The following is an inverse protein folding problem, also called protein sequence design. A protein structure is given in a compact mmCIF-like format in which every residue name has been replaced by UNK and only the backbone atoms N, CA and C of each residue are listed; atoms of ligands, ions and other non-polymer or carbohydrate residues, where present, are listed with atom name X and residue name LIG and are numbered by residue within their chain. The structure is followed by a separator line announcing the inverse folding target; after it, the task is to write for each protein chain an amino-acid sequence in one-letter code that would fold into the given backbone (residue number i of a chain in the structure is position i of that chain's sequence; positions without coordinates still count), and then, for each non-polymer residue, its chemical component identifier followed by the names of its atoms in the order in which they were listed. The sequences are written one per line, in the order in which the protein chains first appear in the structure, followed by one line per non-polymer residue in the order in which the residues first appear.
data_IF_631521462099
#
_entry.id   IF_631521462099
#
_cell.length_a   1.000
_cell.length_b   1.000
_cell.length_c   1.000
_cell.angle_alpha   90.00
_cell.angle_beta   90.00
_cell.angle_gamma   90.00
#
_symmetry.space_group_name_H-M   'P 1'
#
loop_
_entity.id
_entity.type
_entity.pdbx_description
1 polymer ?
#
# COMPACT_ATOMS: atom_id res chain seq x y z
N UNK A 1 40.29 37.82 -15.12
CA UNK A 1 39.51 38.73 -14.54
C UNK A 1 37.61 38.22 -14.78
N UNK A 2 36.75 37.73 -14.31
CA UNK A 2 36.56 37.26 -12.83
C UNK A 2 34.92 36.96 -13.21
N UNK A 3 34.87 36.02 -12.32
CA UNK A 3 33.42 35.66 -11.32
C UNK A 3 32.30 35.53 -12.08
N UNK A 4 31.71 34.41 -12.07
CA UNK A 4 30.62 33.46 -11.27
C UNK A 4 29.36 34.73 -11.08
N UNK A 5 28.30 33.40 -11.37
CA UNK A 5 27.17 33.97 -10.59
C UNK A 5 25.95 33.29 -11.15
N UNK A 6 25.19 32.93 -10.03
CA UNK A 6 24.52 30.79 -9.89
C UNK A 6 23.30 31.06 -10.70
N UNK A 7 22.67 29.91 -11.12
CA UNK A 7 21.61 29.28 -11.32
C UNK A 7 20.32 29.24 -9.98
N UNK A 8 19.68 30.29 -10.09
CA UNK A 8 18.40 30.33 -9.02
C UNK A 8 17.95 29.20 -8.41
N UNK A 9 17.89 28.97 -7.32
CA UNK A 9 17.22 27.61 -6.53
C UNK A 9 15.64 27.43 -7.09
N UNK A 10 15.52 26.23 -7.68
CA UNK A 10 14.21 25.46 -7.53
C UNK A 10 14.20 25.19 -6.31
N UNK A 11 12.67 25.34 -5.79
CA UNK A 11 12.33 25.68 -4.70
C UNK A 11 11.86 23.94 -4.31
N UNK A 12 11.34 23.62 -3.29
CA UNK A 12 11.05 22.16 -2.55
C UNK A 12 10.31 21.58 -3.78
N UNK A 13 10.55 20.55 -4.15
CA UNK A 13 9.82 19.42 -4.74
C UNK A 13 9.64 17.99 -4.14
N UNK A 14 9.07 18.55 -2.65
CA UNK A 14 9.07 17.45 -1.92
C UNK A 14 7.37 16.96 -1.84
N UNK A 15 6.58 17.29 -2.26
CA UNK A 15 5.44 16.52 -2.75
C UNK A 15 5.00 15.79 -3.60
N UNK A 16 5.67 15.11 -4.36
CA UNK A 16 5.74 14.32 -5.67
C UNK A 16 5.35 13.17 -5.68
N UNK A 17 5.61 12.23 -4.34
CA UNK A 17 5.67 11.37 -4.26
C UNK A 17 4.64 10.11 -3.46
N UNK A 18 3.41 11.12 -3.90
CA UNK A 18 2.16 11.14 -2.99
C UNK A 18 1.55 10.30 -3.42
N UNK A 19 1.38 10.36 -5.39
CA UNK A 19 0.74 9.53 -6.09
C UNK A 19 0.74 7.83 -6.19
N UNK A 20 1.86 7.70 -5.87
CA UNK A 20 1.73 5.92 -6.04
C UNK A 20 1.24 5.20 -4.92
N UNK A 21 1.04 5.80 -3.47
CA UNK A 21 -0.03 4.91 -2.42
C UNK A 21 -1.13 5.06 -2.59
N UNK A 22 -1.61 5.55 -3.25
CA UNK A 22 -3.41 5.90 -3.55
C UNK A 22 -4.07 4.79 -3.76
N UNK A 23 -3.03 3.79 -4.07
CA UNK A 23 -3.94 2.80 -4.94
C UNK A 23 -3.97 1.23 -4.21
N UNK A 24 -2.75 1.61 -2.69
CA UNK A 24 -2.91 0.43 -1.52
C UNK A 24 -3.77 0.83 -0.72
N UNK A 25 -4.51 1.62 -0.68
CA UNK A 25 -5.51 2.68 0.33
C UNK A 25 -6.58 1.40 0.28
N UNK A 26 -6.83 1.27 -1.10
CA UNK A 26 -8.60 0.03 -1.17
C UNK A 26 -7.93 -1.36 -0.83
N UNK A 27 -6.53 -1.67 -0.26
CA UNK A 27 -6.08 -2.97 -0.37
C UNK A 27 -5.49 -3.33 1.13
N UNK A 28 -5.24 -2.59 2.13
CA UNK A 28 -4.75 -2.76 3.22
C UNK A 28 -5.95 -1.89 4.26
N UNK A 29 -6.06 -1.85 5.78
CA UNK A 29 -6.46 -1.45 6.88
C UNK A 29 -5.61 -0.26 6.42
N UNK A 30 -7.21 0.72 7.13
CA UNK A 30 -6.72 2.32 7.34
C UNK A 30 -5.75 2.64 8.48
N UNK A 31 -5.80 1.60 9.51
CA UNK A 31 -4.56 1.87 10.64
C UNK A 31 -3.29 1.17 10.07
N UNK A 32 -3.15 0.44 9.61
CA UNK A 32 -1.71 -0.26 8.79
C UNK A 32 -1.24 0.82 7.77
N UNK A 33 -2.27 1.51 7.31
CA UNK A 33 -1.99 2.37 6.02
C UNK A 33 -1.46 3.69 6.98
N UNK A 34 -2.01 4.33 7.94
CA UNK A 34 -1.56 5.19 8.86
C UNK A 34 0.09 4.78 9.32
N UNK A 35 -0.13 4.03 9.73
CA UNK A 35 1.07 3.57 10.60
C UNK A 35 2.19 3.24 9.88
N UNK A 36 2.51 2.88 8.20
CA UNK A 36 3.28 3.07 7.26
C UNK A 36 3.72 4.04 6.81
N UNK A 37 2.57 4.84 6.51
CA UNK A 37 2.60 6.22 6.72
C UNK A 37 4.09 7.21 7.47
N UNK A 38 3.60 6.48 8.50
CA UNK A 38 4.02 7.68 9.62
C UNK A 38 5.02 7.26 10.27
N UNK A 39 5.40 6.08 9.66
CA UNK A 39 7.03 5.58 9.92
C UNK A 39 8.19 5.86 8.88
N UNK A 40 6.92 5.98 7.62
CA UNK A 40 7.76 6.09 6.03
C UNK A 40 7.95 8.08 6.48
N UNK A 41 7.04 9.19 6.94
CA UNK A 41 7.57 10.44 7.15
C UNK A 41 9.05 10.72 8.28
N UNK A 42 8.70 9.77 9.14
CA UNK A 42 9.84 9.69 10.06
C UNK A 42 11.32 9.16 9.39
N UNK A 43 11.29 8.31 8.61
CA UNK A 43 13.00 8.05 7.79
C UNK A 43 13.18 8.77 6.86
N UNK A 44 11.91 9.65 6.13
CA UNK A 44 12.58 10.98 5.57
C UNK A 44 13.41 11.95 6.46
N UNK A 45 13.17 12.28 7.50
CA UNK A 45 14.00 13.02 8.00
C UNK A 45 15.06 12.29 8.37
N UNK A 46 15.02 11.65 9.13
CA UNK A 46 16.57 10.71 9.34
C UNK A 46 17.10 10.33 8.41
N UNK A 47 16.95 10.18 6.73
CA UNK A 47 17.30 10.22 5.76
C UNK A 47 18.71 11.25 5.34
N UNK A 48 18.35 12.41 5.83
CA UNK A 48 19.06 13.63 5.69
C UNK A 48 20.39 13.56 6.67
N UNK A 49 20.82 12.83 8.17
CA UNK A 49 21.78 12.33 8.67
C UNK A 49 22.28 11.53 8.56
N UNK A 50 21.56 9.56 8.25
CA UNK A 50 22.05 9.23 8.24
C UNK A 50 21.26 8.35 6.70
N UNK A 51 21.93 8.30 6.08
CA UNK A 51 21.32 7.75 4.43
C UNK A 51 21.32 6.22 4.24
N UNK A 52 22.36 5.68 4.98
CA UNK A 52 22.90 4.17 5.04
C UNK A 52 21.82 3.30 5.60
N UNK A 53 21.54 3.71 7.01
CA UNK A 53 20.80 3.45 7.69
C UNK A 53 19.19 2.96 7.46
N UNK A 54 18.79 4.71 7.04
CA UNK A 54 17.28 4.97 6.37
C UNK A 54 16.78 4.24 5.82
N UNK A 55 17.75 3.96 4.29
CA UNK A 55 17.63 3.19 3.34
C UNK A 55 17.33 1.36 3.32
N UNK A 56 18.14 1.16 4.06
CA UNK A 56 17.84 -0.03 5.28
C UNK A 56 16.79 -0.34 6.08
N UNK A 57 16.30 0.69 6.82
CA UNK A 57 14.76 1.26 7.32
C UNK A 57 13.74 0.82 6.46
N UNK A 58 13.80 1.40 5.60
CA UNK A 58 12.33 1.95 4.54
C UNK A 58 13.03 0.61 4.13
N UNK A 59 13.75 -0.33 3.50
CA UNK A 59 13.24 -1.91 2.80
C UNK A 59 12.41 -2.63 3.60
N UNK A 60 13.34 -2.44 4.98
CA UNK A 60 12.26 -3.37 5.82
C UNK A 60 10.45 -2.52 6.25
N UNK A 61 10.16 -1.25 6.27
CA UNK A 61 8.89 -1.18 5.75
C UNK A 61 8.67 -1.13 5.03
N UNK A 62 8.69 -1.49 4.33
CA UNK A 62 8.16 -2.04 2.44
C UNK A 62 7.66 -3.49 2.78
N UNK A 63 8.84 -4.39 3.13
CA UNK A 63 8.63 -5.58 3.55
C UNK A 63 7.43 -5.71 4.71
N UNK A 64 7.14 -5.11 5.67
CA UNK A 64 6.33 -5.07 7.14
C UNK A 64 5.14 -4.59 5.86
N UNK A 65 4.87 -3.78 4.91
CA UNK A 65 4.21 -2.87 4.04
C UNK A 65 3.48 -4.28 3.57
N UNK A 66 4.23 -4.22 2.63
CA UNK A 66 3.66 -6.06 1.76
C UNK A 66 3.31 -7.11 2.04
N UNK A 67 3.77 -7.43 3.75
CA UNK A 67 2.94 -8.42 4.30
C UNK A 67 1.55 -8.60 4.84
N UNK A 68 1.43 -6.81 5.22
CA UNK A 68 0.06 -6.64 5.97
C UNK A 68 -0.66 -6.60 4.82
N UNK A 69 -0.74 -6.00 3.20
CA UNK A 69 -1.44 -6.11 2.23
C UNK A 69 -2.18 -7.40 1.84
N UNK A 70 -0.71 -8.31 1.90
CA UNK A 70 -1.02 -9.75 1.90
C UNK A 70 -1.85 -10.56 2.77
N UNK A 71 -1.99 -10.06 3.62
CA UNK A 71 -2.18 -10.98 4.46
C UNK A 71 -4.39 -10.47 5.04
N UNK A 72 -4.41 -8.70 4.49
CA UNK A 72 -5.49 -7.91 3.87
C UNK A 72 -6.24 -9.01 2.77
N UNK A 73 -5.50 -8.98 2.12
CA UNK A 73 -6.28 -9.44 0.69
C UNK A 73 -6.73 -11.16 0.96
N UNK A 74 -5.90 -12.32 1.51
CA UNK A 74 -6.11 -13.22 2.31
C UNK A 74 -7.37 -13.26 3.46
N UNK A 75 -7.03 -12.55 4.27
CA UNK A 75 -8.70 -12.44 5.05
C UNK A 75 -9.55 -12.06 4.12
N UNK A 76 -9.93 -10.94 3.04
CA UNK A 76 -10.81 -11.10 2.50
C UNK A 76 -11.03 -12.14 1.10
N UNK A 77 -9.99 -12.95 0.91
CA UNK A 77 -9.93 -14.18 0.30
C UNK A 77 -11.25 -14.76 1.15
N UNK A 78 -11.20 -15.30 2.18
CA UNK A 78 -11.45 -16.08 3.55
C UNK A 78 -12.62 -15.97 3.40
N UNK A 79 -12.96 -14.49 3.81
CA UNK A 79 -14.51 -14.12 4.03
C UNK A 79 -15.21 -14.53 2.77
N UNK A 80 -15.06 -14.11 1.53
CA UNK A 80 -15.52 -14.61 0.49
C UNK A 80 -15.88 -16.53 0.17
N UNK A 81 -15.05 -17.06 1.01
CA UNK A 81 -14.89 -18.81 1.07
C UNK A 81 -15.84 -19.37 1.87
N UNK A 82 -16.89 -18.13 2.91
CA UNK A 82 -17.62 -18.66 3.92
C UNK A 82 -18.49 -19.34 3.68
N UNK A 83 -19.41 -19.47 2.01
CA UNK A 83 -20.42 -20.34 1.35
C UNK A 83 -20.07 -21.22 1.73
N UNK A 84 -18.54 -22.54 1.90
CA UNK A 84 -18.06 -23.80 1.72
C UNK A 84 -18.94 -24.52 3.01
N UNK A 85 -19.29 -23.13 4.54
CA UNK A 85 -20.25 -23.40 5.60
C UNK A 85 -21.35 -23.87 5.12
N UNK A 86 -21.60 -23.00 4.60
CA UNK A 86 -23.54 -23.18 4.07
C UNK A 86 -23.40 -24.62 3.26
N UNK A 87 -24.49 -25.45 3.00
CA UNK A 87 -24.36 -26.87 2.52
C UNK A 87 -24.99 -26.60 1.00
N UNK A 88 -24.60 -27.64 0.25
CA UNK A 88 -24.13 -27.86 -0.95
C UNK A 88 -25.87 -27.13 -1.39
N UNK A 89 -26.69 -26.54 -1.22
CA UNK A 89 -28.08 -26.71 -1.81
C UNK A 89 -28.85 -25.14 -2.27
N UNK A 90 -27.81 -24.44 -1.18
CA UNK A 90 -28.11 -23.29 -1.45
C UNK A 90 -27.68 -22.08 -2.33
N UNK A 91 -28.17 -22.33 -3.92
CA UNK A 91 -27.59 -21.93 -5.25
C UNK A 91 -27.64 -20.31 -5.34
N UNK A 92 -28.28 -19.21 -4.02
CA UNK A 92 -28.17 -18.14 -3.78
C UNK A 92 -27.13 -17.93 -3.26
N UNK A 93 -26.26 -18.18 -2.20
CA UNK A 93 -25.12 -18.15 -1.75
C UNK A 93 -23.67 -18.29 -2.54
N UNK A 94 -23.91 -19.28 -3.61
CA UNK A 94 -23.47 -19.83 -4.70
C UNK A 94 -23.07 -18.60 -5.62
N UNK A 95 -24.13 -18.12 -5.95
CA UNK A 95 -24.31 -16.45 -6.91
C UNK A 95 -23.14 -15.41 -6.51
N UNK A 96 -24.20 -15.33 -5.03
CA UNK A 96 -23.53 -13.86 -4.34
C UNK A 96 -21.68 -14.03 -4.25
N UNK A 97 -21.28 -15.48 -4.06
CA UNK A 97 -20.12 -15.65 -4.00
C UNK A 97 -19.20 -15.48 -5.01
N UNK A 98 -20.04 -15.71 -5.95
CA UNK A 98 -19.17 -15.96 -7.72
C UNK A 98 -18.96 -14.58 -7.51
N UNK A 99 -20.15 -13.35 -7.93
CA UNK A 99 -20.00 -12.00 -7.73
C UNK A 99 -18.80 -11.56 -6.69
N UNK A 100 -18.97 -11.57 -5.47
CA UNK A 100 -17.82 -11.29 -4.65
C UNK A 100 -16.40 -11.90 -5.48
N UNK A 101 -16.13 -12.91 -5.72
CA UNK A 101 -14.83 -13.08 -6.25
C UNK A 101 -14.68 -12.54 -7.66
N UNK A 102 -15.42 -12.40 -8.62
CA UNK A 102 -15.33 -11.60 -9.19
C UNK A 102 -15.14 -9.33 -9.56
N UNK A 103 -15.41 -9.20 -8.27
CA UNK A 103 -15.37 -8.10 -7.76
C UNK A 103 -13.82 -7.85 -7.38
N UNK A 104 -13.49 -8.83 -6.47
CA UNK A 104 -11.99 -8.77 -5.35
C UNK A 104 -11.12 -9.30 -6.94
N UNK A 105 -11.34 -10.05 -7.70
CA UNK A 105 -10.59 -9.99 -9.08
C UNK A 105 -10.26 -8.97 -10.04
N UNK A 106 -11.58 -7.99 -10.13
CA UNK A 106 -11.50 -6.90 -10.61
C UNK A 106 -10.08 -5.62 -10.12
N UNK A 107 -10.86 -5.50 -8.70
CA UNK A 107 -9.83 -4.73 -7.62
C UNK A 107 -8.07 -5.27 -7.55
N UNK A 108 -8.10 -6.35 -7.71
CA UNK A 108 -6.76 -6.99 -7.45
C UNK A 108 -5.92 -6.64 -8.90
N UNK A 109 -6.77 -6.42 -10.63
CA UNK A 109 -6.19 -6.57 -11.50
C UNK A 109 -6.41 -5.18 -12.22
N UNK A 110 -6.73 -3.89 -11.26
CA UNK A 110 -7.09 -3.00 -11.60
C UNK A 110 -7.98 -3.10 -13.31
N UNK A 111 -8.90 -3.38 -13.15
CA UNK A 111 -10.29 -3.39 -14.43
C UNK A 111 -11.28 -2.79 -14.03
#
# INVERSE_FOLDING_TARGET
MGMTGMPGMAGPTGMTGMAGMTGMTGMTSDAHAYEVRTRWQDLQLRFVDDPQSAAGEAERLVDDALAGVTASLNARKDQLSTWRASGRDDTEQLRAAVHGYRDFLNHLVGA
#
